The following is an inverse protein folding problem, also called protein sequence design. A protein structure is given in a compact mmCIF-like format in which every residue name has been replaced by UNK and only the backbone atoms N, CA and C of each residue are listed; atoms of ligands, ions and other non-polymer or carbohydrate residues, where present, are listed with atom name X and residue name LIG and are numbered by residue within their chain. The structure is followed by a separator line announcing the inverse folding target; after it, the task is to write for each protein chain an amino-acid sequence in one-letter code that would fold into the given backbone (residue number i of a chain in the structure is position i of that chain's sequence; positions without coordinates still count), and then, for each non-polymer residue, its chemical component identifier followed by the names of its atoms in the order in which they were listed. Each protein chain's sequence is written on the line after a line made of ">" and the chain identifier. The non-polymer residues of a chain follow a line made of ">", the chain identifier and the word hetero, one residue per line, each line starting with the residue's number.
data_IF_847654657957
#
_entry.id   IF_847654657957
#
_cell.length_a   1.000
_cell.length_b   1.000
_cell.length_c   1.000
_cell.angle_alpha   90.00
_cell.angle_beta   90.00
_cell.angle_gamma   90.00
#
_symmetry.space_group_name_H-M   'P 1'
#
loop_
_entity.id
_entity.type
_entity.pdbx_description
1 polymer ?
#
# COMPACT_ATOMS: atom_id res chain seq x y z
N UNK A 1 -22.19 -20.71 -40.19
CA UNK A 1 -20.89 -20.91 -39.48
C UNK A 1 -21.21 -19.63 -38.24
N UNK A 2 -20.63 -20.37 -37.34
CA UNK A 2 -21.05 -19.72 -35.90
C UNK A 2 -19.22 -19.50 -35.80
N UNK A 3 -18.97 -18.38 -35.52
CA UNK A 3 -17.80 -17.99 -35.22
C UNK A 3 -17.65 -17.88 -33.60
N UNK A 4 -17.38 -19.12 -32.49
CA UNK A 4 -16.94 -18.54 -31.69
C UNK A 4 -16.01 -17.93 -31.46
N UNK A 5 -16.05 -16.57 -30.83
CA UNK A 5 -14.83 -15.80 -30.34
C UNK A 5 -14.73 -16.30 -28.74
N UNK A 6 -14.07 -16.98 -28.55
CA UNK A 6 -13.23 -16.85 -27.48
C UNK A 6 -12.35 -16.42 -26.84
N UNK A 7 -13.06 -15.38 -26.01
CA UNK A 7 -11.80 -14.73 -25.51
C UNK A 7 -11.05 -15.23 -24.33
N UNK A 8 -9.62 -15.19 -24.44
CA UNK A 8 -8.53 -16.16 -23.89
C UNK A 8 -9.13 -14.78 -22.47
N UNK A 9 -9.24 -14.67 -21.42
CA UNK A 9 -8.69 -14.43 -20.30
C UNK A 9 -7.66 -14.80 -19.45
N UNK A 10 -6.62 -13.81 -20.38
CA UNK A 10 -5.49 -14.29 -19.19
C UNK A 10 -4.97 -13.53 -18.39
N UNK A 11 -6.00 -13.96 -17.08
CA UNK A 11 -5.63 -13.68 -15.52
C UNK A 11 -4.05 -13.63 -15.72
N UNK A 12 -3.42 -12.39 -15.81
CA UNK A 12 -2.29 -12.07 -15.13
C UNK A 12 -2.11 -12.49 -13.30
N UNK A 13 -2.11 -13.33 -13.24
CA UNK A 13 -1.89 -13.35 -11.66
C UNK A 13 -0.32 -13.02 -11.25
N UNK A 14 -0.37 -11.87 -11.52
CA UNK A 14 1.01 -11.30 -10.53
C UNK A 14 1.17 -11.24 -9.00
N UNK A 15 2.46 -12.20 -8.87
CA UNK A 15 1.72 -12.64 -7.47
C UNK A 15 2.45 -11.01 -7.18
N UNK A 16 1.32 -10.41 -5.76
CA UNK A 16 1.23 -9.89 -5.03
C UNK A 16 2.48 -10.04 -4.03
N UNK A 17 3.68 -9.57 -4.03
CA UNK A 17 4.30 -9.63 -2.94
C UNK A 17 3.88 -8.45 -2.50
N UNK A 18 3.24 -9.42 -1.39
CA UNK A 18 2.48 -8.21 0.01
C UNK A 18 4.06 -7.57 0.51
N UNK A 19 3.57 -6.57 0.88
CA UNK A 19 4.66 -5.92 2.39
C UNK A 19 4.85 -6.78 3.29
N UNK A 20 5.99 -7.18 3.74
CA UNK A 20 6.08 -7.44 4.71
C UNK A 20 5.56 -7.06 5.91
N UNK A 21 5.27 -8.07 7.08
CA UNK A 21 4.66 -7.80 8.47
C UNK A 21 6.32 -7.26 9.24
N UNK A 22 6.26 -6.17 9.88
CA UNK A 22 7.06 -6.31 10.52
C UNK A 22 6.75 -7.23 11.98
N UNK A 23 8.18 -7.53 12.44
CA UNK A 23 8.13 -8.27 13.61
C UNK A 23 8.67 -8.11 14.41
N UNK A 24 8.55 -8.20 16.03
CA UNK A 24 9.28 -8.14 17.17
C UNK A 24 9.27 -8.68 18.39
N UNK A 25 10.26 -9.99 18.15
CA UNK A 25 9.96 -10.76 19.32
C UNK A 25 11.18 -10.43 20.25
N UNK A 26 11.01 -10.11 21.80
CA UNK A 26 12.10 -10.57 22.89
C UNK A 26 11.48 -9.64 23.90
N UNK A 27 12.74 -9.09 24.51
CA UNK A 27 12.02 -8.29 25.98
C UNK A 27 11.67 -6.90 25.81
N UNK A 28 10.59 -6.34 26.69
CA UNK A 28 10.72 -5.00 26.74
C UNK A 28 10.97 -4.55 27.67
N UNK A 29 12.26 -4.30 28.57
CA UNK A 29 11.85 -3.74 29.52
C UNK A 29 12.02 -5.29 30.42
N UNK A 30 10.66 -5.83 31.03
CA UNK A 30 10.81 -6.64 32.12
C UNK A 30 9.48 -7.51 31.57
N UNK A 31 8.67 -7.25 30.55
CA UNK A 31 8.32 -8.12 29.90
C UNK A 31 8.60 -9.08 28.52
N UNK A 32 8.19 -10.07 28.36
CA UNK A 32 8.58 -10.74 27.37
C UNK A 32 7.70 -10.47 26.28
N UNK A 33 7.34 -10.33 25.00
CA UNK A 33 6.31 -10.11 23.91
C UNK A 33 6.95 -10.01 23.04
N UNK A 34 5.85 -10.36 21.92
CA UNK A 34 5.94 -10.56 20.64
C UNK A 34 4.82 -9.70 19.75
N UNK A 35 5.15 -8.96 18.99
CA UNK A 35 4.82 -7.45 18.31
C UNK A 35 4.57 -7.72 16.61
N UNK A 36 3.40 -8.03 16.05
CA UNK A 36 3.46 -7.89 14.59
C UNK A 36 2.60 -7.04 14.32
N UNK A 37 3.03 -6.19 13.23
CA UNK A 37 2.67 -5.08 12.39
C UNK A 37 2.48 -5.18 11.05
N UNK A 38 1.00 -5.61 10.22
CA UNK A 38 0.78 -5.51 9.38
C UNK A 38 0.50 -4.58 8.72
N UNK A 39 1.60 -3.89 7.60
CA UNK A 39 1.35 -2.30 7.31
C UNK A 39 -0.10 -2.31 6.04
N UNK A 40 -0.69 -1.11 5.87
CA UNK A 40 -1.60 -1.01 4.87
C UNK A 40 -0.80 -1.19 3.70
N UNK A 41 -1.53 -2.02 2.49
CA UNK A 41 -1.39 -2.67 1.45
C UNK A 41 -1.11 -1.14 0.21
N UNK A 42 -2.03 0.16 0.98
CA UNK A 42 -2.50 1.25 0.26
C UNK A 42 -2.36 2.52 1.29
N UNK A 43 -1.48 3.74 0.88
CA UNK A 43 -1.16 4.53 1.69
C UNK A 43 -2.57 6.18 0.82
N UNK A 44 -2.59 6.49 2.32
CA UNK A 44 -2.86 6.40 3.42
C UNK A 44 -3.75 5.05 3.71
N UNK A 45 -3.46 4.19 4.78
CA UNK A 45 -4.17 3.17 5.33
C UNK A 45 -4.28 2.88 6.28
N UNK A 46 -4.57 1.62 7.04
CA UNK A 46 -5.11 1.59 7.89
C UNK A 46 -3.96 0.04 8.29
N UNK A 47 -2.71 -0.01 9.62
CA UNK A 47 -2.08 -1.19 9.70
C UNK A 47 -2.08 -1.87 10.93
N UNK A 48 -2.68 -3.19 10.96
CA UNK A 48 -2.79 -4.54 11.72
C UNK A 48 -2.15 -4.13 12.63
N UNK A 49 -1.95 -3.81 14.17
CA UNK A 49 -0.90 -4.46 15.16
C UNK A 49 -1.75 -5.15 16.04
N UNK A 50 -1.04 -6.12 16.09
CA UNK A 50 -1.18 -7.32 17.00
C UNK A 50 0.16 -7.44 17.92
N UNK A 51 -0.38 -7.41 19.36
CA UNK A 51 0.49 -7.66 20.82
C UNK A 51 0.42 -8.73 21.74
N UNK A 52 1.53 -9.50 21.30
CA UNK A 52 1.54 -11.09 22.49
C UNK A 52 1.81 -10.26 23.97
N UNK A 53 1.65 -10.89 24.78
CA UNK A 53 2.32 -10.63 25.94
C UNK A 53 2.53 -11.80 26.81
N UNK A 54 3.74 -12.26 26.97
CA UNK A 54 3.81 -13.76 27.39
C UNK A 54 3.77 -13.48 29.19
N UNK A 55 4.22 -12.40 29.29
CA UNK A 55 3.82 -11.81 31.00
C UNK A 55 2.15 -11.78 31.08
N UNK A 56 1.92 -12.32 32.22
CA UNK A 56 0.27 -11.74 32.05
C UNK A 56 -0.18 -10.16 33.46
N UNK A 57 1.65 -9.90 33.83
CA UNK A 57 1.18 -9.19 33.85
C UNK A 57 1.42 -7.58 33.97
N UNK A 58 1.02 -7.59 32.33
CA UNK A 58 0.46 -6.24 31.53
C UNK A 58 -0.77 -5.92 31.52
N UNK A 59 -0.84 -4.85 31.90
CA UNK A 59 -2.01 -4.02 32.11
C UNK A 59 -2.76 -3.21 31.31
N UNK A 60 -2.37 -2.70 30.94
CA UNK A 60 -2.54 -1.86 29.50
C UNK A 60 -0.95 -1.51 28.69
N UNK A 61 -1.73 -1.68 26.75
CA UNK A 61 -0.50 -1.17 26.23
C UNK A 61 -1.44 0.17 25.32
N UNK A 62 -0.32 0.94 25.00
CA UNK A 62 -0.60 1.90 24.10
C UNK A 62 0.37 2.04 22.86
N UNK A 63 0.01 2.77 21.74
CA UNK A 63 0.34 3.00 20.49
C UNK A 63 0.47 4.25 19.91
N UNK A 64 1.82 4.93 19.51
CA UNK A 64 2.12 5.54 18.66
C UNK A 64 2.35 5.66 17.37
N UNK A 65 2.21 5.66 16.48
CA UNK A 65 3.17 6.15 15.03
C UNK A 65 3.52 7.22 14.91
N UNK A 66 4.90 7.26 14.66
CA UNK A 66 6.10 8.19 14.27
C UNK A 66 6.56 8.19 12.87
N UNK A 67 6.20 9.06 12.31
CA UNK A 67 6.72 9.05 10.60
C UNK A 67 8.40 9.33 10.86
N UNK A 68 9.42 8.71 10.15
CA UNK A 68 10.74 8.72 10.01
C UNK A 68 11.02 10.25 9.92
N UNK A 69 10.30 11.02 8.82
CA UNK A 69 10.70 12.54 8.57
C UNK A 69 10.31 13.04 9.59
N UNK A 70 9.56 13.13 10.29
CA UNK A 70 9.33 14.07 11.48
C UNK A 70 9.96 14.14 12.75
N UNK A 71 11.30 13.84 12.30
CA UNK A 71 12.38 14.93 12.57
C UNK A 71 12.78 14.16 13.47
N UNK A 72 14.58 14.56 14.60
CA UNK A 72 15.18 14.39 15.46
C UNK A 72 14.40 14.47 16.61
N UNK A 73 15.18 13.20 17.67
CA UNK A 73 13.77 12.88 18.67
C UNK A 73 13.37 14.24 19.43
N UNK A 74 13.54 15.16 19.38
CA UNK A 74 13.38 16.41 20.37
C UNK A 74 12.00 17.35 20.13
N UNK A 75 11.57 16.42 18.79
CA UNK A 75 10.49 17.63 18.22
C UNK A 75 9.76 16.14 18.66
N UNK A 76 9.48 15.44 18.58
CA UNK A 76 8.59 13.95 19.23
C UNK A 76 8.04 14.34 20.64
N UNK A 77 8.69 15.22 21.43
CA UNK A 77 8.54 15.72 22.96
C UNK A 77 7.40 17.06 22.21
N UNK A 78 7.70 17.77 21.45
CA UNK A 78 6.78 19.21 21.02
C UNK A 78 5.49 18.34 21.12
N UNK A 79 5.40 17.44 19.85
CA UNK A 79 3.82 17.20 19.07
C UNK A 79 2.55 16.99 20.11
N UNK A 80 3.58 16.43 21.23
CA UNK A 80 2.19 15.83 22.32
C UNK A 80 1.45 14.77 22.32
N UNK A 81 1.62 14.02 21.15
CA UNK A 81 0.66 12.78 20.54
C UNK A 81 0.50 12.04 21.51
N UNK A 82 -0.87 12.32 22.00
CA UNK A 82 -0.45 10.75 23.45
C UNK A 82 -1.25 9.08 22.20
N UNK A 83 -0.03 8.76 23.11
CA UNK A 83 -0.43 7.01 22.11
C UNK A 83 -1.74 6.72 22.22
N UNK A 84 -2.58 6.04 21.31
CA UNK A 84 -3.64 5.26 21.48
C UNK A 84 -3.81 4.44 22.42
N UNK A 85 -5.20 4.15 23.42
CA UNK A 85 -4.51 2.68 23.74
C UNK A 85 -5.16 1.51 23.07
N UNK A 86 -4.52 0.10 23.27
CA UNK A 86 -4.56 -0.75 22.72
C UNK A 86 -5.57 -1.86 23.45
N UNK A 87 -7.25 -2.60 23.26
CA UNK A 87 -7.82 -3.06 23.75
C UNK A 87 -7.12 -4.53 23.57
N UNK A 88 -7.32 -4.89 24.47
CA UNK A 88 -7.65 -6.39 25.12
C UNK A 88 -8.43 -7.18 23.98
N UNK A 89 -8.08 -8.61 23.51
CA UNK A 89 -8.12 -9.23 22.42
C UNK A 89 -9.30 -10.09 23.27
N UNK A 90 -10.80 -10.04 23.11
CA UNK A 90 -11.98 -11.08 23.66
C UNK A 90 -11.53 -12.36 23.56
N UNK A 91 -10.93 -12.54 22.12
CA UNK A 91 -10.39 -13.87 21.65
C UNK A 91 -9.48 -15.26 22.28
N UNK A 92 -8.22 -13.91 22.16
CA UNK A 92 -6.79 -14.79 22.88
C UNK A 92 -6.50 -14.08 24.13
N UNK A 93 -6.33 -14.79 24.76
CA UNK A 93 -5.72 -14.61 26.10
C UNK A 93 -4.11 -13.68 25.84
N UNK A 94 -3.68 -12.81 26.76
CA UNK A 94 -2.81 -11.74 26.53
C UNK A 94 -2.51 -11.27 25.72
N UNK A 95 -3.62 -11.20 24.31
CA UNK A 95 -3.14 -10.46 22.89
C UNK A 95 -3.90 -9.01 23.17
N UNK A 96 -3.64 -8.01 22.60
CA UNK A 96 -3.72 -6.85 22.15
C UNK A 96 -3.53 -6.26 20.79
N UNK A 97 -4.87 -5.78 20.47
CA UNK A 97 -4.95 -5.41 18.93
C UNK A 97 -5.59 -4.13 18.88
N UNK A 98 -5.09 -3.75 17.70
CA UNK A 98 -5.59 -2.20 17.29
C UNK A 98 -5.14 -2.00 15.79
N UNK A 99 -5.90 -1.24 14.97
CA UNK A 99 -5.68 -0.43 13.90
C UNK A 99 -5.22 0.98 13.68
N UNK A 100 -4.16 0.78 13.42
CA UNK A 100 -3.30 2.64 13.30
C UNK A 100 -3.05 2.74 12.08
N UNK A 101 -3.59 4.48 12.25
CA UNK A 101 -3.45 5.28 10.58
C UNK A 101 -2.08 5.85 10.21
N UNK A 102 -1.64 5.05 9.23
CA UNK A 102 -0.26 5.47 8.28
C UNK A 102 -0.97 6.55 7.27
N UNK A 103 -0.60 7.49 7.51
CA UNK A 103 -1.12 8.68 6.87
C UNK A 103 -0.08 8.72 5.49
N UNK A 104 0.97 8.76 5.75
CA UNK A 104 2.50 9.53 4.17
C UNK A 104 2.74 7.84 4.00
N UNK A 105 3.26 7.67 3.22
CA UNK A 105 4.01 6.93 2.56
C UNK A 105 5.99 6.82 2.99
N UNK A 106 6.66 5.92 3.44
CA UNK A 106 7.83 6.52 4.00
C UNK A 106 7.60 5.63 5.42
N UNK A 107 8.91 5.37 5.82
CA UNK A 107 9.71 3.95 6.88
C UNK A 107 8.80 5.16 8.06
N UNK A 108 8.43 4.25 9.40
CA UNK A 108 7.36 5.21 10.34
C UNK A 108 8.45 3.76 11.55
N UNK A 109 8.42 4.86 12.71
CA UNK A 109 8.40 3.70 13.81
C UNK A 109 7.04 4.00 14.92
N UNK A 110 6.77 2.70 15.18
CA UNK A 110 5.43 2.21 15.56
C UNK A 110 5.87 2.18 17.29
N UNK A 111 6.05 3.21 18.34
CA UNK A 111 6.16 3.26 19.76
C UNK A 111 4.57 2.62 20.27
N UNK A 112 5.64 1.16 21.05
CA UNK A 112 5.01 0.21 21.91
C UNK A 112 5.22 0.65 23.07
N UNK A 113 3.80 0.98 23.76
CA UNK A 113 3.84 1.33 25.69
C UNK A 113 3.44 0.41 26.01
N UNK A 114 4.18 -0.12 27.26
CA UNK A 114 3.68 -1.04 28.37
C UNK A 114 3.51 -0.93 29.46
N UNK A 115 2.62 -1.03 29.98
CA UNK A 115 1.89 -0.32 31.50
C UNK A 115 1.46 -1.20 32.46
N UNK A 116 2.25 -1.96 33.44
CA UNK A 116 1.84 -2.90 34.37
C UNK A 116 2.58 -3.16 35.43
N UNK A 117 2.40 -4.52 36.33
CA UNK A 117 2.82 -4.72 37.75
C UNK A 117 4.70 -4.16 37.64
N UNK A 118 5.21 -4.52 36.52
CA UNK A 118 6.92 -4.66 36.30
C UNK A 118 7.11 -3.23 35.97
N UNK A 119 6.36 -2.18 35.96
CA UNK A 119 6.58 -0.80 35.65
C UNK A 119 6.33 -0.37 34.22
N UNK A 120 7.05 0.72 33.71
CA UNK A 120 6.91 1.25 32.58
C UNK A 120 7.66 0.69 31.37
N UNK A 121 7.55 0.27 30.40
CA UNK A 121 8.87 0.22 29.22
C UNK A 121 8.22 0.54 27.61
N UNK A 122 9.39 0.50 27.12
CA UNK A 122 8.56 0.83 25.53
C UNK A 122 9.74 0.40 24.92
N UNK A 123 9.25 0.18 23.14
CA UNK A 123 10.05 -0.20 21.81
C UNK A 123 9.15 0.64 21.25
N UNK A 124 10.56 0.91 20.13
CA UNK A 124 10.32 0.86 18.56
C UNK A 124 10.08 -0.17 17.45
N UNK A 125 9.22 -0.01 16.99
CA UNK A 125 8.77 -1.50 16.08
C UNK A 125 9.18 -0.76 14.48
N UNK A 126 9.91 -0.88 13.42
CA UNK A 126 10.02 -0.06 12.49
C UNK A 126 9.08 -0.76 11.52
N UNK A 127 8.55 0.46 10.76
CA UNK A 127 6.95 -0.36 9.43
C UNK A 127 7.43 0.68 8.48
N UNK A 128 7.31 -0.23 7.22
CA UNK A 128 7.12 0.29 6.04
C UNK A 128 5.70 0.96 5.51
N UNK A 129 5.43 2.09 5.78
CA UNK A 129 4.40 2.72 5.04
C UNK A 129 4.78 2.79 3.59
N UNK A 130 3.99 1.77 2.60
CA UNK A 130 4.14 1.75 0.94
C UNK A 130 3.12 1.23 0.21
N UNK A 131 2.46 2.02 -0.72
CA UNK A 131 1.55 0.94 -1.65
C UNK A 131 2.24 -0.20 -2.56
N UNK A 132 1.78 -1.33 -2.26
CA UNK A 132 1.88 -2.62 -3.29
C UNK A 132 0.42 -3.29 -3.34
N UNK A 133 -0.76 -2.85 -2.98
CA UNK A 133 -1.74 -3.21 -3.77
C UNK A 133 -2.77 -1.84 -4.22
N UNK A 134 -3.47 -2.86 -5.47
CA UNK A 134 -4.86 -1.36 -5.40
C UNK A 134 -5.76 -2.18 -5.33
N UNK A 135 -6.74 -1.36 -4.89
CA UNK A 135 -8.20 -1.34 -4.64
C UNK A 135 -8.86 -0.97 -5.95
N UNK A 136 -9.23 -2.56 -6.18
CA UNK A 136 -10.53 -2.68 -7.16
C UNK A 136 -11.34 -2.83 -7.16
N UNK A 137 -12.42 -1.78 -7.74
CA UNK A 137 -13.90 -1.81 -7.61
C UNK A 137 -14.77 -2.78 -8.03
N UNK A 138 -15.36 -3.48 -7.28
CA UNK A 138 -16.00 -4.17 -7.70
C UNK A 138 -16.79 -3.98 -8.74
N UNK A 139 -17.35 -5.30 -10.06
CA UNK A 139 -17.91 -4.77 -11.02
C UNK A 139 -19.29 -4.49 -10.60
N UNK A 140 -20.21 -4.49 -9.74
CA UNK A 140 -21.39 -4.22 -9.12
C UNK A 140 -21.34 -2.66 -8.97
N UNK A 141 -19.95 -2.18 -7.84
CA UNK A 141 -20.35 -1.02 -7.97
C UNK A 141 -19.59 -0.22 -8.98
N UNK A 142 -18.64 -0.43 -10.36
CA UNK A 142 -18.75 0.06 -11.52
C UNK A 142 -19.96 0.20 -12.29
N UNK A 143 -20.62 -0.97 -12.31
CA UNK A 143 -22.28 -0.75 -12.99
C UNK A 143 -22.24 -0.17 -12.99
N UNK A 144 -22.78 0.28 -11.42
CA UNK A 144 -23.82 1.37 -10.65
C UNK A 144 -23.48 2.70 -10.84
N UNK A 145 -22.17 3.13 -10.72
CA UNK A 145 -21.45 3.97 -10.72
C UNK A 145 -21.83 5.29 -12.49
N UNK A 146 -21.59 4.00 -13.17
CA UNK A 146 -21.75 4.32 -15.03
C UNK A 146 -23.31 4.00 -15.49
N UNK A 147 -24.15 3.61 -14.31
CA UNK A 147 -25.69 3.67 -14.90
C UNK A 147 -26.14 5.02 -14.01
N UNK A 148 -25.41 5.51 -13.05
CA UNK A 148 -25.68 6.61 -12.21
C UNK A 148 -25.04 8.12 -12.95
N UNK A 149 -24.04 8.10 -13.81
CA UNK A 149 -23.34 9.08 -14.48
C UNK A 149 -24.07 9.11 -15.85
N UNK A 150 -24.52 7.85 -16.43
CA UNK A 150 -25.49 8.51 -17.91
C UNK A 150 -26.99 8.79 -17.21
N UNK A 151 -27.40 8.54 -15.67
CA UNK A 151 -28.68 9.25 -15.05
C UNK A 151 -28.49 10.56 -15.39
N UNK A 152 -27.94 11.26 -14.24
CA UNK A 152 -27.33 12.27 -14.08
C UNK A 152 -26.76 13.14 -15.43
N UNK A 153 -26.56 12.70 -16.60
CA UNK A 153 -26.42 13.76 -17.74
C UNK A 153 -26.84 13.68 -18.22
N UNK A 154 -27.97 12.80 -18.75
CA UNK A 154 -29.27 12.86 -19.42
C UNK A 154 -30.14 13.26 -18.71
N UNK A 155 -30.56 13.70 -17.37
CA UNK A 155 -31.05 14.18 -16.19
C UNK A 155 -30.38 16.06 -16.19
N UNK A 156 -29.61 16.48 -16.51
CA UNK A 156 -28.84 17.56 -16.18
C UNK A 156 -29.24 17.95 -17.55
N UNK A 157 -29.02 17.70 -18.51
CA UNK A 157 -29.44 17.93 -20.15
C UNK A 157 -30.52 18.20 -20.54
N UNK A 158 -31.46 17.64 -19.72
CA UNK A 158 -33.07 17.37 -19.66
C UNK A 158 -33.58 18.83 -18.55
N UNK A 159 -33.23 18.92 -17.72
CA UNK A 159 -33.55 20.12 -16.34
C UNK A 159 -32.88 21.18 -16.98
N UNK A 160 -31.78 21.37 -17.69
CA UNK A 160 -31.52 22.80 -18.25
C UNK A 160 -32.48 22.83 -19.66
N UNK A 161 -32.54 22.19 -20.57
CA UNK A 161 -33.24 21.86 -21.96
C UNK A 161 -34.71 22.84 -21.42
N UNK A 162 -35.20 21.64 -20.44
CA UNK A 162 -37.07 21.91 -20.32
C UNK A 162 -36.95 23.69 -19.28
N UNK A 163 -35.90 23.81 -18.54
CA UNK A 163 -36.03 25.25 -17.80
C UNK A 163 -36.15 26.63 -18.74
N UNK A 164 -35.01 26.25 -19.75
CA UNK A 164 -34.82 27.00 -20.93
C UNK A 164 -36.12 27.39 -21.70
N UNK A 165 -37.13 26.20 -22.38
CA UNK A 165 -38.16 25.76 -22.94
C UNK A 165 -39.73 26.29 -21.87
N UNK A 166 -39.40 25.74 -20.70
CA UNK A 166 -40.45 26.82 -20.23
C UNK A 166 -40.60 27.94 -19.75
N UNK A 167 -39.39 29.26 -19.25
CA UNK A 167 -39.25 29.94 -19.33
C UNK A 167 -39.41 31.08 -20.88
N UNK A 168 -39.51 30.27 -21.94
CA UNK A 168 -39.55 31.31 -22.99
C UNK A 168 -41.08 31.52 -23.47
N UNK A 169 -42.04 30.06 -22.39
CA UNK A 169 -43.29 30.17 -22.89
C UNK A 169 -44.29 30.66 -21.52
N UNK A 170 -45.30 31.75 -22.35
CA UNK A 170 -46.63 32.07 -21.63
C UNK A 170 -47.49 31.03 -21.28
N UNK A 171 -47.90 31.51 -20.61
CA UNK A 171 -49.27 30.44 -19.99
C UNK A 171 -50.35 30.51 -21.33
N UNK A 172 -50.28 28.97 -21.33
CA UNK A 172 -51.39 28.63 -22.86
C UNK A 172 -50.82 28.70 -23.99
N UNK A 173 -49.58 28.94 -24.13
CA UNK A 173 -49.07 29.32 -25.76
C UNK A 173 -47.93 28.40 -26.19
N UNK A 174 -48.39 27.55 -27.50
CA UNK A 174 -47.66 26.62 -27.98
C UNK A 174 -46.62 27.28 -28.68
N UNK A 175 -45.87 26.56 -28.39
CA UNK A 175 -44.33 27.27 -28.83
C UNK A 175 -43.91 27.39 -30.70
N UNK A 176 -43.44 28.06 -30.74
CA UNK A 176 -43.53 28.89 -32.24
C UNK A 176 -41.68 27.84 -32.73
N UNK A 177 -41.93 27.93 -33.91
CA UNK A 177 -40.49 27.06 -34.66
C UNK A 177 -38.99 27.57 -34.09
N UNK A 178 -39.58 29.07 -34.08
CA UNK A 178 -38.01 29.46 -33.59
C UNK A 178 -37.15 29.62 -32.00
N UNK A 179 -38.83 29.24 -31.63
CA UNK A 179 -38.21 29.08 -29.97
C UNK A 179 -37.99 27.70 -29.97
N UNK A 180 -38.28 26.20 -30.47
CA UNK A 180 -38.01 25.11 -30.81
C UNK A 180 -36.30 25.21 -31.10
N UNK A 181 -36.14 25.76 -32.26
CA UNK A 181 -34.80 25.83 -32.45
C UNK A 181 -33.61 26.23 -31.12
N UNK A 182 -34.13 27.20 -30.91
CA UNK A 182 -33.22 27.54 -29.72
C UNK A 182 -33.41 26.46 -28.28
N UNK A 183 -34.49 25.87 -28.00
CA UNK A 183 -34.39 24.81 -27.10
C UNK A 183 -33.51 23.64 -27.29
N UNK A 184 -33.25 23.64 -28.54
CA UNK A 184 -32.75 22.18 -29.35
C UNK A 184 -30.96 22.69 -29.51
N UNK A 185 -30.80 23.83 -29.64
CA UNK A 185 -29.54 24.68 -29.24
C UNK A 185 -29.17 24.62 -28.18
N UNK A 186 -29.92 25.09 -26.97
CA UNK A 186 -29.80 24.79 -25.50
C UNK A 186 -29.08 23.53 -25.04
N UNK A 187 -30.00 22.62 -25.91
CA UNK A 187 -29.39 21.20 -25.37
C UNK A 187 -28.71 20.50 -25.96
N UNK A 188 -28.41 20.94 -26.93
CA UNK A 188 -26.86 20.83 -27.93
C UNK A 188 -25.72 21.51 -26.58
N UNK A 189 -26.08 22.53 -26.66
CA UNK A 189 -24.77 23.02 -25.35
C UNK A 189 -24.91 22.75 -24.85
N UNK A 190 -25.77 22.21 -23.55
CA UNK A 190 -25.76 21.56 -22.30
C UNK A 190 -24.88 20.61 -22.56
N UNK A 191 -25.08 19.73 -23.12
CA UNK A 191 -24.88 18.39 -23.51
C UNK A 191 -23.43 18.52 -23.91
N UNK A 192 -22.76 19.30 -24.67
CA UNK A 192 -21.39 19.62 -24.61
C UNK A 192 -20.54 20.09 -23.81
N UNK A 193 -21.35 21.32 -22.67
CA UNK A 193 -20.80 22.02 -22.08
C UNK A 193 -20.30 20.67 -20.50
N UNK A 194 -21.20 19.87 -20.70
CA UNK A 194 -21.80 18.79 -19.76
C UNK A 194 -20.54 17.30 -20.20
N UNK A 195 -20.60 17.22 -21.08
CA UNK A 195 -19.55 16.43 -22.11
C UNK A 195 -18.16 16.31 -21.62
N UNK A 196 -17.92 17.97 -21.52
CA UNK A 196 -16.13 18.59 -20.92
C UNK A 196 -15.91 18.22 -19.70
N UNK A 197 -17.09 18.16 -19.09
CA UNK A 197 -17.11 18.70 -17.47
C UNK A 197 -16.59 17.36 -17.26
N UNK A 198 -17.74 16.03 -17.83
CA UNK A 198 -17.04 14.65 -17.41
C UNK A 198 -15.75 14.32 -18.25
N UNK A 199 -15.48 14.61 -19.26
CA UNK A 199 -13.80 14.39 -20.17
C UNK A 199 -12.91 15.33 -19.04
N UNK A 200 -13.45 16.41 -18.38
CA UNK A 200 -12.17 17.54 -17.33
C UNK A 200 -12.15 16.18 -16.31
N UNK A 201 -13.24 15.65 -15.73
CA UNK A 201 -12.71 14.99 -14.69
C UNK A 201 -12.14 13.56 -15.18
N UNK A 202 -12.68 13.26 -16.02
CA UNK A 202 -11.76 11.63 -16.47
C UNK A 202 -9.99 12.15 -16.41
N UNK A 203 -9.99 13.38 -17.16
CA UNK A 203 -8.36 13.13 -17.15
C UNK A 203 -7.78 13.93 -15.90
N UNK A 204 -8.47 14.37 -15.24
CA UNK A 204 -7.62 14.79 -13.57
C UNK A 204 -7.37 13.39 -13.01
N UNK A 205 -8.30 12.64 -12.94
CA UNK A 205 -8.23 10.88 -12.27
C UNK A 205 -7.48 10.31 -13.00
N UNK A 206 -7.14 10.28 -14.08
CA UNK A 206 -6.03 9.71 -14.87
C UNK A 206 -4.20 10.45 -14.15
N UNK A 207 -4.83 11.83 -14.38
CA UNK A 207 -3.65 12.50 -13.25
C UNK A 207 -3.38 11.68 -11.97
N UNK A 208 -4.33 11.60 -11.01
CA UNK A 208 -4.29 11.01 -9.76
C UNK A 208 -3.84 9.28 -9.89
N UNK A 209 -4.55 8.34 -10.60
CA UNK A 209 -3.95 7.65 -10.99
C UNK A 209 -2.15 7.32 -11.07
N UNK A 210 -1.91 8.02 -12.01
CA UNK A 210 -0.77 8.13 -12.40
C UNK A 210 0.31 8.68 -11.23
N UNK A 211 0.23 9.73 -10.31
CA UNK A 211 0.92 10.04 -9.37
C UNK A 211 1.17 9.11 -8.50
N UNK A 212 -0.28 8.02 -8.25
CA UNK A 212 -0.15 6.53 -7.35
C UNK A 212 0.91 6.21 -7.80
N UNK A 213 0.85 5.69 -9.29
CA UNK A 213 1.19 4.08 -9.88
C UNK A 213 2.80 4.86 -9.48
N UNK A 214 3.30 6.01 -9.71
CA UNK A 214 4.80 6.44 -9.11
C UNK A 214 5.25 6.09 -7.86
N UNK A 215 4.21 6.17 -7.17
CA UNK A 215 4.09 5.84 -5.75
C UNK A 215 4.28 4.41 -5.22
N UNK A 216 3.95 3.77 -6.55
CA UNK A 216 3.42 2.04 -5.92
C UNK A 216 5.15 1.44 -5.90
N UNK A 217 4.76 0.76 -4.82
CA UNK A 217 6.09 -0.42 -4.69
C UNK A 217 6.71 -0.86 -6.11
N UNK A 218 7.82 -0.51 -6.20
CA UNK A 218 8.70 -1.72 -7.45
C UNK A 218 9.75 -2.21 -6.72
N UNK A 219 9.90 -3.51 -7.16
CA UNK A 219 11.19 -4.55 -6.32
C UNK A 219 12.50 -3.87 -6.85
N UNK A 220 13.07 -3.81 -6.20
CA UNK A 220 14.81 -3.44 -6.75
C UNK A 220 15.20 -4.62 -8.17
N UNK A 221 16.06 -3.94 -9.03
CA UNK A 221 16.28 -5.11 -10.23
C UNK A 221 17.56 -5.58 -9.33
N UNK A 222 17.22 -6.84 -9.80
CA UNK A 222 18.55 -8.10 -8.89
C UNK A 222 19.21 -9.11 -10.19
N UNK A 223 20.14 -9.16 -10.04
CA UNK A 223 20.95 -10.08 -10.61
C UNK A 223 21.42 -10.96 -10.26
N UNK A 224 21.41 -11.88 -11.13
CA UNK A 224 21.38 -13.50 -10.11
C UNK A 224 22.83 -14.26 -10.72
N UNK A 225 24.43 -14.89 -10.33
CA UNK A 225 24.44 -15.76 -10.93
C UNK A 225 24.94 -16.87 -10.12
N UNK A 226 24.95 -18.22 -10.71
CA UNK A 226 25.21 -19.64 -10.20
C UNK A 226 26.57 -20.20 -10.97
N UNK A 227 26.95 -20.02 -9.88
CA UNK A 227 28.33 -20.86 -10.75
C UNK A 227 29.02 -21.87 -9.47
N UNK A 228 29.32 -23.25 -9.85
CA UNK A 228 29.55 -24.37 -8.82
C UNK A 228 28.96 -24.34 -7.81
N UNK A 229 27.36 -24.46 -7.86
CA UNK A 229 26.96 -24.20 -6.69
C UNK A 229 26.69 -23.12 -5.28
N UNK A 230 27.56 -22.28 -6.35
CA UNK A 230 27.28 -20.98 -5.48
C UNK A 230 26.11 -20.06 -5.88
N UNK A 231 25.12 -19.26 -5.14
CA UNK A 231 24.35 -18.07 -5.87
C UNK A 231 25.20 -16.72 -5.42
N UNK A 232 25.52 -15.77 -6.68
CA UNK A 232 25.85 -14.75 -6.23
C UNK A 232 24.62 -14.07 -6.93
N UNK A 233 23.95 -13.15 -5.88
CA UNK A 233 23.10 -11.62 -5.63
C UNK A 233 23.61 -10.42 -5.36
N UNK A 234 23.76 -9.82 -6.50
CA UNK A 234 23.42 -7.91 -6.97
C UNK A 234 22.22 -7.49 -6.85
N UNK A 235 22.22 -6.70 -5.72
CA UNK A 235 20.89 -6.06 -6.33
C UNK A 235 21.04 -4.62 -6.52
N UNK A 236 20.69 -4.20 -7.55
CA UNK A 236 21.26 -2.86 -7.82
C UNK A 236 20.73 -1.85 -6.91
N UNK A 237 20.98 -0.40 -6.78
CA UNK A 237 20.86 -0.33 -5.77
C UNK A 237 19.20 0.58 -6.60
N UNK A 238 18.43 1.47 -5.65
CA UNK A 238 17.40 1.63 -5.73
C UNK A 238 17.57 2.41 -7.20
N UNK A 239 16.25 2.42 -8.16
CA UNK A 239 16.12 3.21 -9.15
C UNK A 239 15.88 4.23 -9.06
N UNK A 240 17.30 4.76 -9.94
CA UNK A 240 16.76 6.49 -9.98
C UNK A 240 15.75 7.40 -9.60
N UNK A 241 14.22 6.77 -10.47
CA UNK A 241 13.55 6.88 -10.36
C UNK A 241 12.74 6.27 -9.86
N UNK A 242 12.69 5.96 -8.64
CA UNK A 242 12.23 5.82 -7.22
C UNK A 242 11.97 7.16 -6.81
N UNK A 243 10.52 7.54 -7.36
CA UNK A 243 10.15 8.68 -7.33
C UNK A 243 8.97 8.30 -6.29
N UNK A 244 8.59 7.25 -5.56
CA UNK A 244 8.05 7.38 -4.06
C UNK A 244 9.23 7.15 -3.02
N UNK A 245 10.54 7.20 -2.93
CA UNK A 245 11.44 7.51 -1.94
C UNK A 245 11.51 8.92 -2.00
N UNK A 246 11.96 9.23 -3.31
CA UNK A 246 12.45 11.17 -2.71
C UNK A 246 10.99 12.01 -2.71
N UNK A 247 9.87 11.81 -3.04
CA UNK A 247 9.03 13.13 -3.31
C UNK A 247 8.67 13.15 -1.52
N UNK A 248 9.02 12.76 -0.87
CA UNK A 248 8.73 12.64 0.57
C UNK A 248 9.58 13.20 1.69
N UNK A 249 10.83 14.07 0.63
CA UNK A 249 11.89 13.82 2.24
C UNK A 249 12.05 12.90 2.78
N UNK A 250 11.93 11.73 2.84
CA UNK A 250 11.92 10.24 3.58
C UNK A 250 13.43 10.19 2.28
N UNK A 251 14.51 9.97 3.23
CA UNK A 251 15.85 9.52 3.19
C UNK A 251 16.43 9.47 1.43
N UNK A 252 16.76 10.17 1.10
CA UNK A 252 17.72 9.71 -0.50
C UNK A 252 19.30 9.00 0.13
N UNK A 253 19.20 8.48 1.03
CA UNK A 253 20.15 7.40 0.80
C UNK A 253 18.82 6.28 1.67
N UNK A 254 19.20 5.07 1.18
CA UNK A 254 19.07 3.55 2.27
C UNK A 254 19.76 3.35 3.26
N UNK A 255 19.39 3.32 4.55
CA UNK A 255 20.26 3.36 5.75
C UNK A 255 20.89 2.40 5.81
N UNK A 256 22.05 2.29 6.32
CA UNK A 256 23.11 0.90 6.12
C UNK A 256 22.28 -0.29 6.44
N UNK A 257 22.19 -1.48 5.81
CA UNK A 257 21.49 -2.66 6.49
C UNK A 257 21.81 -3.22 7.83
N UNK A 258 20.84 -3.29 8.36
CA UNK A 258 21.02 -3.76 10.01
C UNK A 258 20.71 -5.25 9.78
N UNK A 259 21.39 -5.99 11.03
CA UNK A 259 21.00 -7.48 11.30
C UNK A 259 19.48 -7.64 11.63
N UNK A 260 18.95 -8.55 10.93
CA UNK A 260 17.17 -8.93 11.25
C UNK A 260 17.81 -10.41 11.80
N UNK A 261 17.75 -10.80 12.90
CA UNK A 261 18.03 -12.38 13.53
C UNK A 261 19.31 -12.50 13.47
N UNK A 262 20.39 -11.70 13.53
CA UNK A 262 21.89 -11.76 13.64
C UNK A 262 22.23 -12.30 11.80
N UNK A 263 21.42 -11.90 11.05
CA UNK A 263 21.70 -11.64 9.48
C UNK A 263 21.46 -10.57 8.82
N UNK A 264 21.99 -10.20 7.62
CA UNK A 264 21.81 -9.17 6.81
C UNK A 264 21.03 -9.18 5.77
N UNK A 265 20.97 -10.28 5.64
CA UNK A 265 19.59 -10.65 4.34
C UNK A 265 18.99 -12.35 4.63
N UNK A 266 17.83 -12.68 4.55
CA UNK A 266 17.42 -13.50 4.36
C UNK A 266 16.84 -13.49 2.65
N UNK A 267 17.29 -15.13 2.15
CA UNK A 267 16.37 -15.79 1.02
C UNK A 267 15.52 -16.88 0.82
N UNK A 268 14.20 -16.33 0.50
CA UNK A 268 13.25 -17.54 0.43
C UNK A 268 13.66 -18.32 -0.73
N UNK A 269 13.65 -19.76 -0.82
CA UNK A 269 13.65 -20.39 -2.07
C UNK A 269 12.17 -21.02 -2.44
N UNK A 270 11.19 -20.67 -3.63
CA UNK A 270 10.08 -21.33 -3.71
C UNK A 270 10.18 -21.87 -5.73
N UNK A 271 9.89 -23.05 -5.31
CA UNK A 271 9.57 -24.32 -6.94
C UNK A 271 8.15 -23.53 -6.85
N UNK A 272 8.26 -22.73 -8.23
CA UNK A 272 7.19 -22.13 -9.19
C UNK A 272 6.00 -23.08 -9.31
N UNK A 273 6.26 -24.10 -9.67
CA UNK A 273 5.31 -25.28 -10.24
C UNK A 273 4.82 -25.77 -9.48
N UNK A 274 5.25 -26.28 -8.06
CA UNK A 274 4.85 -27.05 -7.05
C UNK A 274 4.41 -25.77 -6.05
N UNK A 275 4.74 -24.28 -5.82
CA UNK A 275 4.27 -23.54 -4.86
C UNK A 275 4.59 -24.14 -3.71
N UNK A 276 5.63 -24.47 -4.14
CA UNK A 276 5.78 -25.40 -2.68
C UNK A 276 7.27 -24.59 -1.55
N UNK A 277 7.62 -24.00 -0.75
CA UNK A 277 8.60 -23.85 0.35
C UNK A 277 9.67 -25.07 0.15
N UNK A 278 11.01 -24.27 -0.26
CA UNK A 278 12.31 -25.31 -0.78
C UNK A 278 13.34 -25.28 0.02
N UNK A 279 13.51 -23.65 0.49
CA UNK A 279 14.96 -23.40 1.69
C UNK A 279 14.56 -21.90 1.58
N UNK A 280 15.60 -22.21 2.78
CA UNK A 280 15.67 -20.43 3.57
C UNK A 280 17.27 -20.09 4.09
N UNK A 281 17.11 -19.23 3.59
CA UNK A 281 19.55 -19.40 3.22
C UNK A 281 19.75 -17.80 3.71
N UNK A 282 20.29 -17.98 4.31
CA UNK A 282 21.30 -16.67 5.12
C UNK A 282 22.73 -16.47 4.51
N UNK A 283 23.04 -15.47 3.27
CA UNK A 283 23.48 -15.40 2.33
C UNK A 283 24.80 -14.51 3.18
N UNK A 284 25.69 -14.46 2.52
CA UNK A 284 27.31 -13.67 3.61
C UNK A 284 27.25 -12.13 2.79
N UNK A 285 27.27 -11.56 3.55
CA UNK A 285 27.78 -10.22 2.32
C UNK A 285 28.85 -10.28 2.17
N UNK A 286 29.60 -9.56 1.16
CA UNK A 286 30.54 -9.66 0.08
C UNK A 286 31.26 -8.19 0.54
N UNK A 287 31.71 -7.68 -0.59
CA UNK A 287 32.26 -6.35 -0.48
C UNK A 287 31.46 -4.79 -0.53
N UNK A 288 30.61 -5.44 -1.17
CA UNK A 288 29.81 -4.36 -1.22
C UNK A 288 28.28 -4.72 -0.56
N UNK A 289 27.68 -3.31 0.32
CA UNK A 289 26.24 -3.43 1.25
C UNK A 289 25.28 -4.20 0.41
N UNK A 290 25.12 -4.36 -1.08
CA UNK A 290 24.16 -4.95 -2.32
C UNK A 290 24.43 -6.67 -2.52
N UNK A 291 25.52 -6.85 -2.08
CA UNK A 291 26.43 -8.28 -2.97
C UNK A 291 26.39 -9.11 -2.19
N UNK A 292 25.68 -10.26 -1.99
CA UNK A 292 25.90 -10.93 -1.26
C UNK A 292 26.27 -12.59 -2.13
N UNK A 293 26.60 -13.89 -0.88
CA UNK A 293 26.83 -14.95 -1.47
C UNK A 293 26.16 -16.06 -0.81
N UNK A 294 25.72 -17.17 -1.50
CA UNK A 294 25.60 -18.23 -0.77
C UNK A 294 25.53 -19.93 -1.47
N UNK A 295 25.67 -20.97 -0.76
CA UNK A 295 25.71 -21.93 -1.22
C UNK A 295 24.12 -22.52 -1.60
N UNK A 296 23.98 -22.73 -2.72
CA UNK A 296 22.69 -23.41 -2.98
C UNK A 296 22.78 -24.50 -2.34
N UNK A 297 20.91 -25.35 -1.82
CA UNK A 297 20.95 -26.31 -1.50
C UNK A 297 21.25 -27.08 -3.08
N UNK A 298 21.20 -28.62 -2.47
CA UNK A 298 20.90 -29.57 -3.50
C UNK A 298 19.38 -29.86 -3.99
N UNK A 299 19.01 -28.61 -5.47
CA UNK A 299 17.73 -28.56 -5.88
C UNK A 299 17.60 -29.82 -7.08
N UNK A 300 16.67 -29.95 -7.44
CA UNK A 300 16.48 -30.49 -8.85
C UNK A 300 16.18 -29.31 -10.04
N UNK A 301 16.19 -30.26 -11.20
CA UNK A 301 15.69 -29.11 -12.33
C UNK A 301 14.21 -28.52 -12.00
N UNK A 302 14.19 -27.32 -12.93
CA UNK A 302 12.99 -26.21 -12.54
C UNK A 302 13.03 -24.96 -12.09
N UNK A 303 12.17 -24.14 -12.74
CA UNK A 303 11.87 -22.97 -11.77
C UNK A 303 11.57 -22.70 -10.30
N UNK A 304 12.49 -21.97 -9.95
CA UNK A 304 12.03 -21.09 -9.15
C UNK A 304 12.26 -19.67 -8.65
N UNK A 305 11.28 -19.44 -7.85
CA UNK A 305 11.08 -18.14 -7.45
C UNK A 305 11.80 -17.72 -6.27
N UNK A 306 13.06 -16.70 -6.31
CA UNK A 306 13.58 -16.35 -4.95
C UNK A 306 12.93 -14.45 -4.44
N UNK A 307 12.86 -14.62 -2.67
CA UNK A 307 12.56 -13.53 -2.79
C UNK A 307 13.89 -12.73 -1.60
N UNK A 308 14.54 -11.75 -1.52
CA UNK A 308 15.51 -11.39 -0.72
C UNK A 308 14.56 -10.19 0.21
N UNK A 309 15.15 -10.57 1.19
CA UNK A 309 14.06 -9.69 2.25
C UNK A 309 15.19 -9.11 3.21
N UNK A 310 15.61 -7.84 3.08
CA UNK A 310 16.64 -7.17 3.59
C UNK A 310 16.04 -5.85 4.73
N UNK A 311 17.14 -5.78 5.66
CA UNK A 311 15.93 -4.60 6.72
C UNK A 311 17.17 -3.60 6.64
N UNK A 312 16.90 -2.02 6.66
CA UNK A 312 17.59 -0.93 6.53
C UNK A 312 17.40 -0.48 7.87
N UNK A 313 18.59 0.18 8.14
CA UNK A 313 18.55 1.46 9.35
C UNK A 313 17.17 2.10 9.57
N UNK A 314 16.32 2.80 8.26
CA UNK A 314 15.48 3.77 8.48
C UNK A 314 13.98 2.75 8.04
N UNK A 315 14.59 1.63 8.59
CA UNK A 315 13.08 0.87 8.53
C UNK A 315 12.41 0.32 6.98
N UNK A 316 13.38 0.05 5.88
CA UNK A 316 12.99 -0.17 4.59
C UNK A 316 14.23 -1.42 4.53
#
# INVERSE_FOLDING_TARGET
>A
MRSCFTLLLVSLLLPHIGIENSYFEGNVGSYSTRIIIEPPGVVPGLASIKIFSIDREVESVSVRAVHNNAITRDTLNTFNVKPDVVPKSDQVDNMFQTDLWLMDYGAYGVEVFFDGSKGKSNVIVPVNSISSKMIEMSQFMSTTLWFLLILLFVGGVNIIGTAYYESTLEINQNPNKVKLKKTYIVYALSSVILFFMVYGGYNWWVGIEKQFMERFYKPFDTSLNVKNNILNISIDSPPKDASWLDKQGAIREHGKLILEHNKLAHIYIFDEEKKSFMAHLHPINLIDDYEFETCLPSMGEGNYVMYADLAHQNGF
#
